data_IF_487190482658
#
_entry.id   IF_487190482658
#
_cell.length_a   1.000
_cell.length_b   1.000
_cell.length_c   1.000
_cell.angle_alpha   90.00
_cell.angle_beta   90.00
_cell.angle_gamma   90.00
#
_symmetry.space_group_name_H-M   'P 1'
#
loop_
_entity.id
_entity.type
_entity.pdbx_description
1 polymer ?
#
# COMPACT_ATOMS: atom_id res chain seq x y z
N UNK A 1 -0.32 19.85 18.50
CA UNK A 1 -0.03 18.71 18.15
C UNK A 1 -0.40 17.97 17.19
N UNK A 2 0.27 17.93 15.97
CA UNK A 2 0.09 17.08 14.97
C UNK A 2 -0.83 15.43 15.65
N UNK A 3 -1.74 15.16 15.39
CA UNK A 3 -2.27 13.88 14.80
C UNK A 3 -1.31 12.41 14.45
N UNK A 4 -0.92 11.65 15.52
CA UNK A 4 -0.49 10.50 15.18
C UNK A 4 -0.94 9.35 14.53
N UNK A 5 -0.02 8.84 13.50
CA UNK A 5 -1.10 7.03 13.01
C UNK A 5 -1.56 6.19 14.42
N UNK A 6 -0.54 6.32 15.29
CA UNK A 6 -0.49 5.23 16.51
C UNK A 6 -2.05 5.92 17.16
N UNK A 7 -2.73 6.84 17.02
CA UNK A 7 -3.45 6.98 17.37
C UNK A 7 -4.93 7.11 16.94
N UNK A 8 -4.77 6.21 15.57
CA UNK A 8 -5.60 5.98 14.16
C UNK A 8 -5.38 4.65 14.24
N UNK A 9 -5.92 3.36 15.04
CA UNK A 9 -5.26 2.16 14.39
C UNK A 9 -6.07 1.44 13.38
N UNK A 10 -7.45 1.87 13.07
CA UNK A 10 -7.64 1.40 11.84
C UNK A 10 -7.18 0.95 10.42
N UNK A 11 -7.53 0.05 9.81
CA UNK A 11 -6.55 -0.05 8.38
C UNK A 11 -6.80 0.66 7.40
N UNK A 12 -7.97 1.76 7.44
CA UNK A 12 -7.40 2.78 6.44
C UNK A 12 -6.40 3.79 6.94
N UNK A 13 -6.23 3.93 7.91
CA UNK A 13 -5.04 4.85 8.45
C UNK A 13 -3.86 4.40 8.23
N UNK A 14 -3.91 3.23 8.52
CA UNK A 14 -2.45 2.45 8.69
C UNK A 14 -2.35 2.06 6.53
N UNK A 15 -3.76 2.25 5.98
CA UNK A 15 -2.95 2.12 4.88
C UNK A 15 -2.62 3.69 4.37
N UNK A 16 -3.19 4.47 4.84
CA UNK A 16 -2.45 5.89 3.98
C UNK A 16 -1.46 6.03 4.71
N UNK A 17 -0.73 5.92 5.97
CA UNK A 17 0.76 5.58 6.71
C UNK A 17 1.67 4.92 5.59
N UNK A 18 1.07 3.52 5.21
CA UNK A 18 1.86 2.87 4.23
C UNK A 18 1.79 3.54 2.87
N UNK A 19 0.49 4.24 2.37
CA UNK A 19 1.01 4.90 1.26
C UNK A 19 1.71 5.98 1.46
N UNK A 20 2.36 6.57 2.04
CA UNK A 20 3.42 7.48 2.11
C UNK A 20 4.90 6.86 2.46
N UNK A 21 5.01 5.86 2.43
CA UNK A 21 6.13 4.92 2.67
C UNK A 21 5.97 4.50 1.39
N UNK A 22 5.28 4.17 0.44
CA UNK A 22 5.58 3.50 -0.43
C UNK A 22 6.01 4.68 -1.58
N UNK A 23 5.06 5.74 -1.71
CA UNK A 23 5.37 6.83 -2.87
C UNK A 23 6.71 6.97 -2.48
N UNK A 24 7.66 7.24 -1.46
CA UNK A 24 8.75 7.23 -0.84
C UNK A 24 9.66 6.51 -1.53
N UNK A 25 9.44 5.20 -1.59
CA UNK A 25 10.16 3.76 -1.96
C UNK A 25 10.17 3.88 -4.15
N UNK A 26 9.04 4.71 -4.43
CA UNK A 26 8.96 4.45 -5.80
C UNK A 26 9.54 6.03 -6.19
N UNK A 27 9.43 6.83 -5.71
CA UNK A 27 10.93 8.10 -5.86
C UNK A 27 12.05 7.55 -6.06
N UNK A 28 12.56 6.76 -5.15
CA UNK A 28 13.65 6.27 -5.12
C UNK A 28 14.25 4.73 -5.72
N UNK A 29 13.10 4.38 -5.80
CA UNK A 29 13.47 3.59 -7.38
C UNK A 29 13.94 2.23 -6.33
N UNK A 30 13.34 2.11 -4.76
CA UNK A 30 13.20 0.86 -4.27
C UNK A 30 11.95 0.35 -4.15
N UNK A 31 12.52 -1.02 -3.54
CA UNK A 31 10.95 -2.08 -2.59
C UNK A 31 11.23 -1.58 -1.44
N UNK A 32 10.37 -2.47 -0.02
CA UNK A 32 10.77 -2.39 0.91
C UNK A 32 9.92 -3.77 1.19
N UNK A 33 10.69 -4.69 2.47
CA UNK A 33 10.06 -5.91 2.37
C UNK A 33 9.17 -5.55 3.20
N UNK A 34 8.33 -6.82 3.76
CA UNK A 34 7.26 -6.43 5.26
C UNK A 34 7.99 -6.77 6.35
N UNK A 35 9.01 -6.86 6.55
CA UNK A 35 9.68 -6.98 7.88
C UNK A 35 9.91 -6.00 8.20
N UNK A 36 10.74 -4.74 7.30
CA UNK A 36 11.01 -3.18 7.34
C UNK A 36 9.69 -2.53 6.97
N UNK A 37 8.65 -2.58 6.59
CA UNK A 37 7.49 -1.85 6.78
C UNK A 37 6.34 -1.69 7.91
N UNK A 38 6.72 -3.17 8.19
CA UNK A 38 6.22 -3.40 9.52
C UNK A 38 6.67 -2.80 10.67
N UNK A 39 7.79 -2.37 10.98
CA UNK A 39 8.88 -1.86 11.84
C UNK A 39 8.67 -0.25 11.26
N UNK A 40 8.48 0.33 10.25
CA UNK A 40 8.51 1.56 9.94
C UNK A 40 6.69 2.04 10.21
N UNK A 41 5.72 1.13 10.34
CA UNK A 41 4.45 1.19 10.44
C UNK A 41 4.61 1.23 11.77
N UNK A 42 5.16 0.37 12.75
CA UNK A 42 5.03 0.12 14.12
C UNK A 42 4.11 -0.93 14.44
N UNK A 43 3.40 -1.96 13.40
CA UNK A 43 3.20 -3.03 14.28
C UNK A 43 3.80 -4.45 13.43
N UNK A 44 3.11 -5.80 13.99
CA UNK A 44 3.77 -6.58 13.74
C UNK A 44 3.01 -6.92 11.81
N UNK A 45 3.94 -8.17 11.25
CA UNK A 45 3.60 -8.01 9.92
C UNK A 45 2.55 -9.07 9.37
N UNK A 46 1.72 -9.34 10.40
CA UNK A 46 0.64 -10.03 10.30
C UNK A 46 -0.56 -8.93 9.93
N UNK A 47 -0.40 -7.47 10.72
CA UNK A 47 -1.39 -7.41 10.99
C UNK A 47 -0.94 -5.35 9.50
N UNK A 48 -0.40 -6.09 8.42
CA UNK A 48 0.01 -5.37 7.30
C UNK A 48 -0.89 -5.62 5.96
N UNK A 49 -1.65 -7.15 6.32
CA UNK A 49 -2.44 -7.37 5.25
C UNK A 49 -3.86 -7.09 4.72
N UNK A 50 -4.42 -6.45 5.99
CA UNK A 50 -5.90 -5.85 5.68
C UNK A 50 -5.41 -4.10 5.48
N UNK A 51 -4.72 -3.50 5.62
CA UNK A 51 -3.77 -2.02 5.06
C UNK A 51 -3.85 -2.42 3.89
N UNK A 52 -2.42 -2.95 3.53
CA UNK A 52 -2.11 -3.43 1.87
C UNK A 52 -3.44 -3.86 1.08
N UNK A 53 -4.29 -4.77 1.49
CA UNK A 53 -5.57 -4.80 0.79
C UNK A 53 -6.15 -3.47 0.75
N UNK A 54 -6.20 -2.60 1.43
CA UNK A 54 -7.30 -1.68 1.45
C UNK A 54 -6.80 -0.80 0.38
N UNK A 55 -5.67 -0.82 0.73
CA UNK A 55 -4.59 0.16 -0.46
C UNK A 55 -4.55 -0.25 -1.94
N UNK A 56 -4.47 -1.45 -2.01
CA UNK A 56 -4.41 -2.55 -3.81
C UNK A 56 -6.02 -2.19 -3.92
N UNK A 57 -7.11 -2.42 -3.43
CA UNK A 57 -8.37 -1.82 -3.68
C UNK A 57 -8.07 -0.51 -4.21
N UNK A 58 -7.63 0.42 -3.16
CA UNK A 58 -7.97 2.27 -3.45
C UNK A 58 -7.31 2.16 -5.35
N UNK A 59 -6.33 1.75 -5.58
CA UNK A 59 -5.22 1.93 -6.58
C UNK A 59 -6.08 1.39 -7.82
N UNK A 60 -6.77 0.35 -7.54
CA UNK A 60 -7.53 -0.94 -8.62
C UNK A 60 -8.77 0.26 -8.89
N UNK A 61 -9.54 0.70 -7.97
CA UNK A 61 -10.62 1.43 -8.20
C UNK A 61 -10.27 2.78 -9.35
N UNK A 62 -9.68 3.59 -8.89
CA UNK A 62 -8.45 4.51 -10.01
C UNK A 62 -8.32 5.11 -10.47
N UNK A 63 -7.80 3.41 -11.28
CA UNK A 63 -7.03 3.27 -12.23
C UNK A 63 -5.48 3.48 -12.17
N UNK A 64 -4.61 3.63 -11.01
CA UNK A 64 -3.51 3.74 -10.71
C UNK A 64 -2.81 2.73 -10.57
N UNK A 65 -1.14 2.68 -10.85
CA UNK A 65 -0.26 1.70 -10.63
C UNK A 65 -0.81 0.81 -9.70
N UNK A 66 -0.20 -0.38 -9.48
CA UNK A 66 -0.09 -0.91 -7.99
C UNK A 66 0.81 -0.59 -7.11
N UNK A 67 0.85 0.51 -6.63
CA UNK A 67 1.89 0.32 -5.59
C UNK A 67 2.11 -0.23 -4.65
N UNK A 68 1.45 -1.02 -4.36
CA UNK A 68 1.44 -2.47 -3.28
C UNK A 68 2.55 -3.62 -3.88
N UNK A 69 2.69 -3.09 -5.08
CA UNK A 69 3.69 -3.97 -5.80
C UNK A 69 4.97 -3.88 -5.49
N UNK A 70 5.36 -2.45 -4.59
CA UNK A 70 6.75 -2.53 -4.05
C UNK A 70 6.75 -2.87 -2.80
N UNK A 71 5.60 -3.58 -2.16
CA UNK A 71 6.30 -4.41 -0.64
C UNK A 71 6.01 -5.74 -0.66
N UNK A 72 7.42 -6.86 -0.45
CA UNK A 72 7.93 -7.84 -1.13
C UNK A 72 7.78 -8.82 0.22
N UNK A 73 7.87 -9.86 0.17
CA UNK A 73 8.27 -10.61 1.24
C UNK A 73 10.08 -11.18 1.31
N UNK A 74 10.70 -11.15 2.37
CA UNK A 74 12.04 -11.71 2.32
C UNK A 74 12.88 -12.93 1.39
N UNK A 75 11.68 -13.89 1.42
CA UNK A 75 12.36 -14.98 1.14
C UNK A 75 11.95 -15.15 -0.39
N UNK A 76 10.98 -14.54 -1.09
CA UNK A 76 10.25 -14.53 -2.53
C UNK A 76 10.73 -13.61 -3.07
N UNK A 77 10.75 -12.39 -2.45
CA UNK A 77 11.21 -10.87 -3.33
C UNK A 77 9.47 -10.79 -4.36
N UNK A 78 8.67 -11.27 -3.93
CA UNK A 78 7.33 -10.75 -4.32
C UNK A 78 6.50 -10.59 -3.46
N UNK A 79 5.69 -9.77 -3.64
CA UNK A 79 4.08 -9.50 -2.80
C UNK A 79 3.57 -11.16 -2.40
N UNK A 80 2.79 -10.76 -1.15
CA UNK A 80 2.99 -12.18 -0.54
C UNK A 80 1.06 -12.36 -0.92
N UNK A 81 0.40 -13.22 0.13
CA UNK A 81 -1.31 -13.46 -0.23
C UNK A 81 -1.78 -11.83 -0.25
N UNK A 82 -3.17 -11.90 -1.33
CA UNK A 82 -3.49 -10.65 -0.97
C UNK A 82 -3.10 -9.61 -2.02
N UNK A 83 -2.37 -9.92 -2.84
CA UNK A 83 -1.85 -9.29 -3.77
C UNK A 83 -2.67 -9.44 -4.92
N UNK A 84 -3.42 -8.56 -5.43
CA UNK A 84 -4.33 -8.95 -6.50
C UNK A 84 -4.23 -8.85 -8.01
N UNK A 85 -2.76 -8.97 -8.28
CA UNK A 85 -2.22 -9.10 -9.80
C UNK A 85 -1.45 -10.08 -9.78
N UNK A 86 -1.39 -10.97 -11.21
CA UNK A 86 -0.52 -11.57 -11.75
C UNK A 86 1.06 -11.31 -11.31
N UNK A 87 1.82 -12.37 -10.64
CA UNK A 87 3.21 -12.55 -10.47
C UNK A 87 3.92 -12.74 -12.05
N UNK A 88 3.63 -12.60 -12.59
CA UNK A 88 4.14 -13.21 -13.65
C UNK A 88 4.49 -11.73 -14.23
N UNK A 89 3.45 -10.54 -14.01
CA UNK A 89 3.86 -9.38 -14.55
C UNK A 89 4.01 -7.93 -12.99
N UNK A 90 4.69 -8.40 -12.63
CA UNK A 90 5.23 -8.28 -11.57
C UNK A 90 6.32 -6.84 -11.75
N UNK A 91 7.15 -7.41 -12.48
CA UNK A 91 8.11 -6.30 -13.17
C UNK A 91 8.01 -5.17 -13.50
N UNK A 92 6.72 -5.12 -14.76
CA UNK A 92 6.33 -4.02 -15.30
C UNK A 92 5.34 -3.59 -14.41
N UNK A 93 4.87 -4.11 -13.76
CA UNK A 93 3.94 -2.96 -12.66
C UNK A 93 4.67 -2.21 -11.67
N UNK A 94 5.82 -2.87 -11.09
CA UNK A 94 7.05 -2.22 -10.01
C UNK A 94 7.45 -1.15 -11.16
N UNK A 95 7.38 -1.11 -12.36
CA UNK A 95 8.31 -0.40 -13.58
C UNK A 95 7.03 0.77 -13.52
N UNK A 96 5.71 0.33 -13.70
CA UNK A 96 4.86 1.54 -13.50
C UNK A 96 4.63 1.99 -13.05
N UNK A 97 4.54 1.74 -11.55
CA UNK A 97 4.61 2.17 -9.98
C UNK A 97 5.77 3.56 -10.26
N UNK A 98 7.03 2.98 -10.07
CA UNK A 98 8.22 3.70 -10.33
C UNK A 98 8.08 5.32 -11.45
N UNK A 99 7.49 5.15 -12.29
CA UNK A 99 7.48 6.09 -13.33
C UNK A 99 5.89 7.06 -12.66
N UNK A 100 5.50 6.69 -12.36
CA UNK A 100 4.08 7.35 -12.10
C UNK A 100 4.26 8.14 -10.98
N UNK A 101 3.90 9.65 -11.35
CA UNK A 101 4.59 10.71 -10.13
C UNK A 101 3.40 10.98 -9.45
N UNK A 102 3.61 10.28 -8.48
CA UNK A 102 2.55 10.31 -7.18
C UNK A 102 2.70 11.45 -6.67
N UNK A 103 3.57 12.55 -6.63
CA UNK A 103 3.72 13.79 -5.70
C UNK A 103 2.64 14.67 -6.50
N UNK A 104 2.33 14.54 -7.88
CA UNK A 104 0.84 15.21 -8.11
C UNK A 104 0.06 14.76 -8.32
N UNK A 105 -0.52 13.88 -7.61
CA UNK A 105 -2.08 13.49 -7.12
C UNK A 105 -1.95 13.84 -5.40
N UNK A 106 -3.46 13.63 -5.25
CA UNK A 106 -4.02 14.19 -3.73
C UNK A 106 -3.33 12.61 -3.49
N UNK A 107 -2.94 12.29 -2.17
CA UNK A 107 -3.33 11.14 -1.21
C UNK A 107 -4.92 10.69 -0.85
N UNK A 108 -4.99 9.48 -1.01
CA UNK A 108 -6.34 8.79 -0.47
C UNK A 108 -6.68 10.07 0.63
N UNK A 109 -8.18 9.80 1.04
CA UNK A 109 -8.33 10.30 2.48
C UNK A 109 -9.03 8.85 3.09
N UNK A 110 -9.17 8.61 4.38
CA UNK A 110 -9.37 7.71 5.03
C UNK A 110 -10.38 7.50 4.44
N UNK A 111 -11.68 8.08 4.00
CA UNK A 111 -13.15 7.42 3.73
C UNK A 111 -12.82 6.90 2.53
N UNK A 112 -11.48 6.88 1.52
CA UNK A 112 -11.27 6.82 0.03
C UNK A 112 -10.83 4.99 0.41
N UNK A 113 -9.66 5.12 1.48
CA UNK A 113 -9.24 3.86 1.88
C UNK A 113 -10.18 2.36 2.70
N UNK A 114 -11.27 3.01 3.08
CA UNK A 114 -12.40 2.21 3.90
C UNK A 114 -13.33 1.22 2.84
N UNK A 115 -13.04 0.12 3.08
CA UNK A 115 -13.54 -0.87 2.01
C UNK A 115 -15.00 -0.99 2.54
N UNK A 116 -15.61 -0.69 3.79
CA UNK A 116 -16.58 -1.27 4.49
C UNK A 116 -17.74 -0.38 3.61
N UNK A 117 -17.21 0.90 3.09
CA UNK A 117 -18.91 1.70 2.18
C UNK A 117 -18.78 0.52 0.93
N UNK A 118 -17.87 -0.08 0.41
CA UNK A 118 -17.67 -0.78 -0.57
C UNK A 118 -18.79 -2.18 -0.18
N UNK A 119 -18.76 -2.88 0.81
CA UNK A 119 -19.12 -4.47 0.89
C UNK A 119 -21.32 -3.38 1.46
N UNK A 120 -21.16 -2.71 2.31
CA UNK A 120 -22.20 -2.27 2.28
C UNK A 120 -23.17 -1.84 0.72
N UNK A 121 -22.33 -1.52 -0.37
CA UNK A 121 -23.45 -1.35 -1.65
C UNK A 121 -23.49 -2.40 -2.37
N UNK A 122 -22.67 -3.86 -1.44
CA UNK A 122 -23.56 -4.98 -2.25
C UNK A 122 -24.45 -5.55 -1.86
#
# INVERSE_FOLDING_TARGET
MPLRFDQLSSAPARALQIYLILIGCAANQQVITYAKLAERVGVSGALLVAPLGHLAEWCLREGLPPITSLAIADDTGAPGPGYPLALEQLAAQQNRVRKFNWYAILPPALADLDLTDLHAAE
#
